data_IF_088312964280
#
_entry.id   IF_088312964280
#
_cell.length_a   1.000
_cell.length_b   1.000
_cell.length_c   1.000
_cell.angle_alpha   90.00
_cell.angle_beta   90.00
_cell.angle_gamma   90.00
#
_symmetry.space_group_name_H-M   'P 1'
#
loop_
_entity.id
_entity.type
_entity.pdbx_description
1 polymer ?
#
# COMPACT_ATOMS: atom_id res chain seq x y z
N UNK A 1 -10.40 13.89 0.35
CA UNK A 1 -11.69 12.71 0.57
C UNK A 1 -11.19 10.73 1.12
N UNK A 2 -10.48 10.68 0.61
CA UNK A 2 -10.00 9.24 1.03
C UNK A 2 -9.16 9.34 2.47
N UNK A 3 -8.39 10.42 2.70
CA UNK A 3 -8.10 10.54 4.32
C UNK A 3 -9.37 10.33 5.04
N UNK A 4 -10.17 11.43 4.74
CA UNK A 4 -11.50 11.40 5.76
C UNK A 4 -12.19 10.25 5.91
N UNK A 5 -12.13 8.92 4.60
CA UNK A 5 -12.75 7.51 5.02
C UNK A 5 -11.94 6.79 5.76
N UNK A 6 -10.92 6.78 5.37
CA UNK A 6 -9.90 5.95 5.75
C UNK A 6 -9.84 6.75 8.07
N UNK A 7 -9.70 7.61 8.15
CA UNK A 7 -10.24 8.08 9.71
C UNK A 7 -11.34 7.21 10.28
N UNK A 8 -12.95 7.58 9.17
CA UNK A 8 -13.82 6.64 9.83
C UNK A 8 -13.78 5.30 9.81
N UNK A 9 -12.78 4.98 8.97
CA UNK A 9 -13.06 3.22 8.82
C UNK A 9 -11.54 2.65 10.03
N UNK A 10 -10.60 3.66 10.46
CA UNK A 10 -10.22 3.21 11.94
C UNK A 10 -11.00 3.45 12.76
N UNK A 11 -11.84 4.54 12.70
CA UNK A 11 -12.17 5.07 13.95
C UNK A 11 -13.72 3.36 14.45
N UNK A 12 -14.18 3.33 13.49
CA UNK A 12 -14.83 1.69 13.46
C UNK A 12 -14.59 0.54 13.94
N UNK A 13 -13.32 0.52 13.62
CA UNK A 13 -12.61 -0.37 14.20
C UNK A 13 -11.99 -0.40 15.35
N UNK A 14 -11.51 0.84 15.97
CA UNK A 14 -11.30 0.66 17.47
C UNK A 14 -12.59 0.65 18.42
N UNK A 15 -13.62 1.62 17.87
CA UNK A 15 -15.01 1.28 18.98
C UNK A 15 -15.77 0.57 18.89
N UNK A 16 -15.92 -0.53 17.69
CA UNK A 16 -16.72 -1.47 17.51
C UNK A 16 -16.02 -2.77 17.50
N UNK A 17 -14.28 -3.11 17.61
CA UNK A 17 -13.54 -3.78 17.56
C UNK A 17 -13.87 -5.02 16.37
N UNK A 18 -15.07 -4.90 15.42
CA UNK A 18 -14.73 -5.45 14.23
C UNK A 18 -14.04 -4.58 13.09
N UNK A 19 -13.64 -5.59 12.20
CA UNK A 19 -12.73 -5.18 10.86
C UNK A 19 -14.11 -5.02 9.81
N UNK A 20 -13.77 -4.12 9.05
CA UNK A 20 -14.72 -3.66 8.03
C UNK A 20 -15.68 -4.36 7.39
N UNK A 21 -14.79 -5.75 6.89
CA UNK A 21 -15.42 -6.80 6.27
C UNK A 21 -16.83 -7.18 7.67
N UNK A 22 -16.33 -7.66 8.53
CA UNK A 22 -17.23 -8.34 9.58
C UNK A 22 -18.27 -7.56 9.98
N UNK A 23 -18.50 -5.78 10.23
CA UNK A 23 -18.95 -5.10 10.40
C UNK A 23 -19.99 -4.96 9.14
N UNK A 24 -19.63 -5.42 7.88
CA UNK A 24 -20.43 -5.60 6.51
C UNK A 24 -21.15 -6.37 6.77
N UNK A 25 -20.53 -7.17 6.99
CA UNK A 25 -21.37 -8.73 6.90
C UNK A 25 -23.03 -8.72 7.88
N UNK A 26 -22.14 -8.13 9.26
CA UNK A 26 -23.35 -8.24 10.30
C UNK A 26 -24.33 -7.21 9.69
N UNK A 27 -24.15 -6.23 9.18
CA UNK A 27 -25.30 -5.17 9.33
C UNK A 27 -25.80 -4.93 7.49
N UNK A 28 -25.36 -5.68 7.08
CA UNK A 28 -25.61 -5.96 5.77
C UNK A 28 -26.58 -7.61 5.16
N UNK A 29 -27.52 -7.20 4.43
CA UNK A 29 -28.20 -8.55 4.15
C UNK A 29 -26.83 -9.56 3.15
N UNK A 30 -27.22 -10.60 3.39
CA UNK A 30 -26.11 -11.57 3.01
C UNK A 30 -25.51 -11.64 1.76
N UNK A 31 -26.76 -11.11 0.34
CA UNK A 31 -26.15 -10.99 -1.10
C UNK A 31 -25.53 -10.55 -1.38
N UNK A 32 -25.65 -8.60 -0.26
CA UNK A 32 -25.49 -7.90 -0.66
C UNK A 32 -23.57 -8.03 -0.20
N UNK A 33 -23.44 -8.34 1.13
CA UNK A 33 -22.49 -8.13 1.73
C UNK A 33 -21.68 -9.84 0.83
N UNK A 34 -22.18 -10.60 0.40
CA UNK A 34 -20.90 -11.54 -0.56
C UNK A 34 -20.61 -10.29 -1.71
N UNK A 35 -21.45 -10.03 -1.92
CA UNK A 35 -21.12 -9.02 -3.65
C UNK A 35 -19.97 -7.87 -3.41
N UNK A 36 -20.03 -7.36 -2.22
CA UNK A 36 -19.35 -6.00 -1.36
C UNK A 36 -18.00 -6.52 -1.05
N UNK A 37 -17.65 -7.80 -0.50
CA UNK A 37 -16.65 -8.60 -0.22
C UNK A 37 -16.02 -9.24 -1.45
N UNK A 38 -16.63 -9.82 -2.81
CA UNK A 38 -15.94 -10.12 -3.94
C UNK A 38 -15.15 -9.37 -4.67
N UNK A 39 -16.06 -7.96 -4.86
CA UNK A 39 -15.14 -6.89 -5.41
C UNK A 39 -14.25 -6.43 -4.56
N UNK A 40 -13.97 -6.19 -2.80
CA UNK A 40 -12.85 -5.79 -2.24
C UNK A 40 -11.64 -6.89 -2.37
N UNK A 41 -11.96 -8.35 -2.53
CA UNK A 41 -11.29 -9.31 -2.83
C UNK A 41 -10.75 -9.09 -3.94
N UNK A 42 -11.57 -9.01 -5.10
CA UNK A 42 -11.12 -8.62 -6.52
C UNK A 42 -10.19 -7.06 -6.92
N UNK A 43 -10.14 -5.97 -5.94
CA UNK A 43 -9.55 -4.93 -5.99
C UNK A 43 -8.13 -5.03 -4.81
N UNK A 44 -8.60 -6.21 -4.06
CA UNK A 44 -7.08 -6.70 -3.05
C UNK A 44 -6.47 -6.84 -3.97
N UNK A 45 -6.44 -8.26 -5.28
CA UNK A 45 -5.68 -8.99 -5.86
C UNK A 45 -5.14 -7.68 -6.94
N UNK A 46 -6.21 -6.90 -7.41
CA UNK A 46 -5.93 -6.11 -8.93
C UNK A 46 -4.95 -5.03 -8.24
N UNK A 47 -4.45 -4.68 -7.20
CA UNK A 47 -3.76 -3.72 -5.97
C UNK A 47 -2.10 -4.36 -6.05
N UNK A 48 -2.07 -5.64 -5.54
CA UNK A 48 -0.90 -6.64 -5.66
C UNK A 48 -0.28 -7.04 -6.73
N UNK A 49 -1.31 -6.91 -7.95
CA UNK A 49 -0.54 -7.46 -9.43
C UNK A 49 -0.21 -5.95 -9.55
N UNK A 50 -0.66 -4.89 -9.84
CA UNK A 50 -0.50 -3.36 -10.20
C UNK A 50 0.95 -3.26 -8.82
N UNK A 51 1.24 -3.42 -8.25
CA UNK A 51 2.26 -3.49 -7.41
C UNK A 51 3.81 -4.36 -7.59
N UNK A 52 3.35 -5.61 -7.85
CA UNK A 52 4.46 -6.65 -9.02
C UNK A 52 4.69 -6.04 -9.90
N UNK A 53 4.45 -5.51 -10.80
CA UNK A 53 4.57 -4.99 -12.19
C UNK A 53 4.97 -3.87 -12.38
N UNK A 54 4.33 -3.01 -11.21
CA UNK A 54 5.48 -1.50 -11.20
C UNK A 54 6.54 -1.82 -10.73
N UNK A 55 6.50 -2.36 -9.67
CA UNK A 55 8.13 -2.65 -9.01
C UNK A 55 9.40 -3.27 -9.61
N UNK A 56 8.40 -4.23 -10.73
CA UNK A 56 9.69 -5.06 -12.32
C UNK A 56 9.35 -4.32 -13.04
N UNK A 57 8.81 -3.59 -13.54
CA UNK A 57 8.77 -2.70 -14.53
C UNK A 57 10.56 -0.87 -13.91
N UNK A 58 9.93 -0.86 -12.66
CA UNK A 58 11.14 0.40 -12.04
C UNK A 58 12.54 -0.40 -12.20
N UNK A 59 12.49 -1.37 -11.66
CA UNK A 59 14.12 -2.35 -12.14
C UNK A 59 14.38 -2.67 -13.06
N UNK A 60 13.03 -2.74 -14.26
CA UNK A 60 13.71 -2.99 -15.62
C UNK A 60 14.21 -2.00 -16.07
N UNK A 61 13.37 -0.65 -16.36
CA UNK A 61 14.13 0.80 -16.32
C UNK A 61 15.55 1.02 -15.56
N UNK A 62 15.95 0.79 -14.57
CA UNK A 62 16.80 1.41 -13.67
C UNK A 62 18.03 0.51 -14.64
N UNK A 63 18.03 -0.99 -14.39
CA UNK A 63 19.04 -1.92 -14.37
C UNK A 63 18.98 -2.15 -15.69
N UNK A 64 18.09 -2.23 -16.71
CA UNK A 64 18.06 -2.38 -18.09
C UNK A 64 17.96 -4.02 -18.10
N UNK A 65 17.48 -4.58 -16.85
CA UNK A 65 17.22 -6.24 -16.64
C UNK A 65 15.41 -6.51 -17.11
N UNK A 66 15.56 -7.75 -17.89
CA UNK A 66 14.23 -8.11 -18.35
C UNK A 66 13.01 -8.33 -17.59
N UNK A 67 11.76 -7.70 -18.05
CA UNK A 67 10.65 -7.80 -16.57
C UNK A 67 10.36 -9.49 -15.94
N UNK A 68 11.26 -10.53 -16.47
CA UNK A 68 10.19 -11.53 -15.99
C UNK A 68 11.70 -11.35 -14.62
N UNK A 69 12.90 -11.57 -14.78
CA UNK A 69 13.66 -12.02 -14.04
C UNK A 69 13.41 -10.36 -12.88
N UNK A 70 13.25 -9.57 -13.58
CA UNK A 70 13.08 -8.44 -12.60
C UNK A 70 11.87 -8.42 -11.57
N UNK A 71 10.29 -9.10 -11.95
CA UNK A 71 9.22 -9.57 -11.26
C UNK A 71 10.16 -10.42 -10.42
N UNK A 72 10.49 -11.77 -10.28
CA UNK A 72 11.10 -12.07 -9.51
C UNK A 72 11.87 -12.15 -8.71
N UNK A 73 12.68 -11.27 -9.47
CA UNK A 73 13.67 -10.49 -7.76
C UNK A 73 13.05 -9.45 -7.11
N UNK A 74 11.88 -8.55 -7.30
CA UNK A 74 11.30 -7.91 -6.76
C UNK A 74 10.20 -8.11 -5.85
N UNK A 75 9.74 -9.80 -5.95
CA UNK A 75 8.56 -10.53 -4.93
C UNK A 75 9.72 -11.19 -4.24
N UNK A 76 10.98 -11.67 -4.50
CA UNK A 76 11.85 -12.13 -3.62
C UNK A 76 12.57 -11.24 -2.60
N UNK A 77 12.67 -10.33 -2.49
CA UNK A 77 13.02 -9.07 -1.71
C UNK A 77 12.17 -8.33 -0.88
N UNK A 78 10.98 -8.42 -0.97
CA UNK A 78 9.85 -7.89 0.32
C UNK A 78 10.12 -7.91 1.19
N UNK A 79 11.05 -8.37 1.95
CA UNK A 79 11.14 -8.09 3.60
C UNK A 79 10.91 -7.17 4.24
N UNK A 80 10.39 -5.70 3.70
CA UNK A 80 10.22 -4.39 4.42
C UNK A 80 8.76 -4.54 4.38
N UNK A 81 8.26 -5.04 5.50
CA UNK A 81 6.90 -5.38 5.69
C UNK A 81 5.97 -3.96 6.47
N UNK A 82 7.52 -2.83 7.11
CA UNK A 82 6.94 -2.05 7.75
C UNK A 82 7.59 -0.78 7.67
N UNK A 83 6.80 0.28 7.50
CA UNK A 83 7.42 1.94 7.33
C UNK A 83 8.17 1.75 8.83
N UNK A 84 8.18 1.43 9.69
CA UNK A 84 9.33 1.44 11.03
C UNK A 84 10.83 1.39 10.57
N UNK A 85 10.76 -0.24 9.91
CA UNK A 85 11.50 -0.43 9.51
C UNK A 85 12.49 -0.04 8.24
N UNK A 86 11.75 0.36 7.13
CA UNK A 86 12.19 1.46 6.45
C UNK A 86 13.30 2.32 6.86
N UNK A 87 12.91 3.08 7.83
CA UNK A 87 12.82 4.49 8.46
C UNK A 87 14.45 3.98 9.56
N UNK A 88 14.54 2.68 9.80
CA UNK A 88 15.95 2.18 10.83
C UNK A 88 17.05 2.12 9.83
N UNK A 89 16.90 1.31 9.16
CA UNK A 89 17.54 1.11 7.58
C UNK A 89 18.08 2.22 6.81
N UNK A 90 16.99 3.21 6.55
CA UNK A 90 17.40 4.35 6.43
C UNK A 90 18.09 5.77 6.85
N UNK A 91 18.25 5.44 8.78
CA UNK A 91 18.90 6.28 9.34
C UNK A 91 20.64 6.04 9.11
N UNK A 92 21.06 4.97 9.07
CA UNK A 92 22.89 4.86 8.94
C UNK A 92 22.99 5.12 7.66
N UNK A 93 22.42 5.93 6.19
CA UNK A 93 22.66 6.04 5.32
C UNK A 93 22.63 7.39 5.17
N UNK A 94 21.50 8.40 5.74
CA UNK A 94 20.87 9.61 5.57
C UNK A 94 20.64 9.95 6.52
N UNK A 95 21.43 9.95 8.22
CA UNK A 95 21.10 10.52 9.04
C UNK A 95 19.69 11.21 9.60
N UNK A 96 19.53 11.69 10.55
CA UNK A 96 18.83 12.82 11.49
C UNK A 96 17.70 13.40 10.18
N UNK A 97 17.87 13.32 8.90
CA UNK A 97 17.10 14.11 8.01
C UNK A 97 16.25 13.17 7.14
N UNK A 98 16.44 11.50 7.44
CA UNK A 98 15.87 10.74 6.73
C UNK A 98 14.32 11.00 6.22
N UNK A 99 13.60 11.48 7.78
CA UNK A 99 12.19 11.99 7.93
C UNK A 99 11.59 12.59 7.11
N UNK A 100 11.97 13.86 7.05
CA UNK A 100 12.20 15.00 6.10
C UNK A 100 12.18 14.61 5.02
N UNK A 101 13.34 14.22 4.24
CA UNK A 101 13.41 13.87 2.90
C UNK A 101 12.41 12.93 2.54
N UNK A 102 11.70 12.10 3.16
CA UNK A 102 10.78 11.29 2.65
C UNK A 102 9.21 12.13 2.93
N UNK A 103 9.63 12.35 3.58
CA UNK A 103 7.98 13.77 3.69
C UNK A 103 8.02 14.57 2.77
N UNK A 104 9.06 15.52 2.17
CA UNK A 104 9.56 15.86 0.86
C UNK A 104 9.08 15.13 -0.14
N UNK A 105 9.62 13.87 -0.41
CA UNK A 105 9.19 13.32 -1.96
C UNK A 105 8.17 12.89 -1.89
N UNK A 106 7.47 12.53 -0.96
CA UNK A 106 6.00 12.13 -0.70
C UNK A 106 4.99 13.27 -1.31
N UNK A 107 5.64 14.60 -1.03
CA UNK A 107 4.89 15.59 -1.27
C UNK A 107 4.92 16.97 -2.44
N UNK A 108 6.57 16.16 -3.51
CA UNK A 108 6.98 17.06 -4.86
C UNK A 108 6.00 16.70 -5.53
N UNK A 109 5.45 15.00 -5.72
CA UNK A 109 4.64 14.96 -6.99
C UNK A 109 3.39 15.48 -7.14
N UNK A 110 2.78 15.83 -5.96
CA UNK A 110 1.54 16.54 -5.75
C UNK A 110 2.16 18.53 -6.45
N UNK A 111 3.25 18.64 -6.26
CA UNK A 111 2.89 20.30 -6.83
C UNK A 111 3.29 20.71 -8.07
N UNK A 112 4.03 19.61 -9.06
CA UNK A 112 3.91 19.30 -10.24
C UNK A 112 3.27 19.44 -11.23
N UNK A 113 1.88 19.28 -10.61
CA UNK A 113 0.74 19.35 -11.54
C UNK A 113 -0.48 20.37 -11.54
N UNK A 114 0.09 22.08 -10.60
CA UNK A 114 0.00 23.03 -10.48
C UNK A 114 0.78 23.61 -10.88
#
# INVERSE_FOLDING_TARGET
MLVFLQHNVAHLGIVTGLCLAEAATTHLPLFLSGFLLLTAVAASIATALAEILGGALAISMLTGMPVIPAALFFSTRSDVTEIAQAQIMLEPMLGKGAALLFAVALFLPELRLL
#
